data_IF_022664083715
#
_entry.id   IF_022664083715
#
_cell.length_a   1.000
_cell.length_b   1.000
_cell.length_c   1.000
_cell.angle_alpha   90.00
_cell.angle_beta   90.00
_cell.angle_gamma   90.00
#
_symmetry.space_group_name_H-M   'P 1'
#
loop_
_entity.id
_entity.type
_entity.pdbx_description
1 polymer ?
#
# COMPACT_ATOMS: atom_id res chain seq x y z
N UNK A 1 3.07 3.77 -27.55
CA UNK A 1 2.43 3.87 -26.25
C UNK A 1 3.64 3.71 -25.75
N UNK A 2 4.31 4.98 -25.20
CA UNK A 2 5.70 5.06 -24.08
C UNK A 2 5.55 5.80 -23.02
N UNK A 3 4.84 4.50 -21.95
CA UNK A 3 5.32 4.94 -20.44
C UNK A 3 6.06 5.73 -20.67
N UNK A 4 6.04 6.81 -19.37
CA UNK A 4 7.46 8.21 -19.29
C UNK A 4 7.96 7.31 -18.39
N UNK A 5 8.75 6.50 -18.95
CA UNK A 5 10.23 6.00 -18.58
C UNK A 5 11.04 6.51 -18.22
N UNK A 6 10.99 7.95 -18.34
CA UNK A 6 12.21 8.93 -18.53
C UNK A 6 12.20 9.14 -16.47
N UNK A 7 11.75 8.84 -15.58
CA UNK A 7 12.05 9.20 -14.41
C UNK A 7 12.63 8.17 -13.74
N UNK A 8 12.48 6.89 -14.57
CA UNK A 8 13.40 5.53 -13.82
C UNK A 8 14.36 5.69 -14.09
N UNK A 9 15.31 5.68 -15.49
CA UNK A 9 16.41 5.78 -15.31
C UNK A 9 17.49 6.46 -14.34
N UNK A 10 16.97 7.38 -13.93
CA UNK A 10 17.98 8.13 -13.30
C UNK A 10 17.99 7.84 -11.51
N UNK A 11 16.73 6.76 -10.89
CA UNK A 11 17.05 6.70 -9.84
C UNK A 11 17.64 5.09 -9.68
N UNK A 12 17.89 4.61 -10.73
CA UNK A 12 18.86 2.79 -10.77
C UNK A 12 20.12 3.25 -10.34
N UNK A 13 20.39 4.64 -11.00
CA UNK A 13 22.45 4.87 -10.91
C UNK A 13 22.27 5.27 -9.63
N UNK A 14 21.32 5.33 -8.95
CA UNK A 14 22.04 6.15 -7.40
C UNK A 14 22.07 5.04 -6.05
N UNK A 15 21.85 3.59 -6.57
CA UNK A 15 22.08 2.68 -5.70
C UNK A 15 23.44 2.96 -4.74
N UNK A 16 23.50 2.73 -3.84
CA UNK A 16 24.99 3.24 -2.92
C UNK A 16 24.76 2.02 -1.97
N UNK A 17 26.63 1.72 -1.98
CA UNK A 17 27.05 0.78 -0.97
C UNK A 17 26.39 0.20 -0.23
N UNK A 18 25.32 1.49 0.63
CA UNK A 18 24.62 0.74 2.09
C UNK A 18 23.83 -0.05 1.52
N UNK A 19 23.29 -0.33 0.38
CA UNK A 19 22.59 -1.72 -0.21
C UNK A 19 23.48 -2.97 0.01
N UNK A 20 24.00 -3.21 -0.58
CA UNK A 20 25.13 -4.60 -0.25
C UNK A 20 25.08 -4.56 1.35
N UNK A 21 25.54 -3.95 2.25
CA UNK A 21 25.47 -4.37 3.78
C UNK A 21 24.22 -4.22 4.29
N UNK A 22 23.28 -3.50 4.10
CA UNK A 22 21.69 -3.91 4.35
C UNK A 22 21.41 -5.49 3.67
N UNK A 23 21.99 -6.09 2.63
CA UNK A 23 21.43 -7.01 2.08
C UNK A 23 22.15 -7.79 2.98
N UNK A 24 23.42 -8.17 3.38
CA UNK A 24 24.18 -9.03 4.46
C UNK A 24 23.80 -8.41 5.52
N UNK A 25 22.71 -7.53 6.40
CA UNK A 25 22.22 -7.34 7.30
C UNK A 25 20.93 -7.82 7.60
N UNK A 26 20.31 -8.66 6.46
CA UNK A 26 19.17 -9.04 6.54
C UNK A 26 18.77 -11.10 6.41
N UNK A 27 20.04 -11.51 5.77
CA UNK A 27 20.31 -12.93 5.60
C UNK A 27 20.09 -13.07 7.06
N UNK A 28 18.99 -13.39 7.38
CA UNK A 28 18.75 -14.62 8.63
C UNK A 28 18.95 -15.98 8.10
N UNK A 29 20.08 -16.39 8.77
CA UNK A 29 20.21 -17.48 9.49
C UNK A 29 19.36 -18.46 10.31
N UNK A 30 18.17 -18.92 9.29
CA UNK A 30 17.66 -19.92 10.19
C UNK A 30 17.65 -21.37 10.08
N UNK A 31 18.44 -22.31 11.14
CA UNK A 31 18.56 -23.59 10.87
C UNK A 31 17.39 -24.65 10.56
N UNK A 32 17.30 -24.52 9.06
CA UNK A 32 16.82 -25.51 8.29
C UNK A 32 17.59 -26.58 7.00
N UNK A 33 17.53 -27.75 6.93
CA UNK A 33 18.57 -27.86 6.19
C UNK A 33 17.83 -28.08 4.58
N UNK A 34 17.67 -27.01 4.47
CA UNK A 34 17.64 -26.78 2.82
C UNK A 34 17.77 -25.20 2.66
N UNK A 35 19.12 -24.62 1.95
CA UNK A 35 19.43 -23.45 1.83
C UNK A 35 18.07 -22.84 0.85
N UNK A 36 17.46 -21.79 1.51
CA UNK A 36 17.08 -20.68 0.62
C UNK A 36 18.15 -19.55 -0.49
N UNK A 37 19.01 -20.32 -1.24
CA UNK A 37 20.26 -20.02 -1.93
C UNK A 37 19.60 -18.44 -2.77
N UNK A 38 18.55 -17.93 -2.80
CA UNK A 38 18.01 -16.80 -3.59
C UNK A 38 17.12 -15.75 -3.27
N UNK A 39 17.07 -15.25 -2.00
CA UNK A 39 15.66 -14.15 -1.44
C UNK A 39 15.63 -14.03 -0.24
N UNK A 40 15.64 -12.61 -0.22
CA UNK A 40 15.69 -12.08 1.03
C UNK A 40 14.21 -12.01 1.52
N UNK A 41 13.87 -12.57 2.50
CA UNK A 41 13.05 -12.46 3.02
C UNK A 41 12.26 -11.43 4.72
N UNK A 42 11.67 -11.15 4.49
CA UNK A 42 10.98 -9.70 5.45
C UNK A 42 10.65 -10.20 6.92
N UNK A 43 10.43 -10.03 7.76
CA UNK A 43 10.19 -10.08 9.19
C UNK A 43 8.95 -9.41 9.14
N UNK A 44 8.15 -10.47 10.02
CA UNK A 44 6.91 -9.24 10.08
C UNK A 44 6.55 -7.86 10.54
N UNK A 45 6.99 -7.57 11.30
CA UNK A 45 7.23 -5.90 11.53
C UNK A 45 7.42 -5.09 10.30
N UNK A 46 8.60 -5.75 9.38
CA UNK A 46 9.01 -5.03 8.02
C UNK A 46 8.28 -5.62 7.47
N UNK A 47 7.21 -6.26 6.90
CA UNK A 47 5.97 -6.37 6.38
C UNK A 47 5.10 -5.84 6.57
N UNK A 48 5.11 -5.04 7.65
CA UNK A 48 3.55 -4.55 8.17
C UNK A 48 4.42 -2.65 7.86
N UNK A 49 5.37 -2.65 8.06
CA UNK A 49 5.95 -1.31 7.79
C UNK A 49 6.16 -1.15 6.03
N UNK A 50 6.03 -2.05 5.17
CA UNK A 50 5.91 -2.17 3.62
C UNK A 50 5.07 -1.53 3.58
N UNK A 51 3.16 -2.00 4.07
CA UNK A 51 1.66 -2.04 3.71
C UNK A 51 1.89 -0.25 4.09
N UNK A 52 2.51 -0.06 5.23
CA UNK A 52 2.29 1.52 5.89
C UNK A 52 2.47 2.48 5.33
N UNK A 53 4.03 2.02 4.81
CA UNK A 53 5.06 3.01 4.02
C UNK A 53 4.11 3.03 2.29
N UNK A 54 4.25 2.24 1.68
CA UNK A 54 3.18 1.73 0.55
C UNK A 54 2.14 2.49 0.73
N UNK A 55 1.23 2.52 1.84
CA UNK A 55 -0.21 2.92 1.50
C UNK A 55 0.06 4.58 1.87
N UNK A 56 0.92 4.64 2.74
CA UNK A 56 1.31 6.40 2.72
C UNK A 56 1.70 6.82 1.60
N UNK A 57 2.90 6.00 0.87
CA UNK A 57 3.20 6.50 -0.49
C UNK A 57 2.15 6.47 -1.66
N UNK A 58 1.44 5.79 -1.79
CA UNK A 58 -0.17 6.08 -2.71
C UNK A 58 -0.87 7.14 -2.53
N UNK A 59 -1.00 7.24 -0.61
CA UNK A 59 -1.81 8.19 -0.43
C UNK A 59 -1.46 9.79 -0.86
N UNK A 60 0.33 9.89 -1.11
CA UNK A 60 0.86 11.01 -1.32
C UNK A 60 0.84 11.00 -2.98
N UNK A 61 1.22 10.56 -3.59
CA UNK A 61 0.90 10.57 -4.89
C UNK A 61 -0.23 11.39 -5.75
N UNK A 62 -1.45 10.95 -4.85
CA UNK A 62 -2.44 10.25 -5.12
C UNK A 62 -3.17 12.02 -4.71
N UNK A 63 -3.18 12.20 -3.94
CA UNK A 63 -4.01 13.55 -2.79
C UNK A 63 -2.69 14.62 -2.85
N UNK A 64 -1.80 14.40 -2.36
CA UNK A 64 -0.54 15.92 -2.48
C UNK A 64 0.34 16.01 -3.77
N UNK A 65 0.08 15.55 -4.50
CA UNK A 65 1.07 15.74 -5.79
C UNK A 65 1.55 17.12 -6.21
N UNK A 66 0.37 17.92 -6.27
CA UNK A 66 0.32 19.50 -6.36
C UNK A 66 1.33 20.20 -5.45
N UNK A 67 1.75 19.25 -4.18
CA UNK A 67 2.51 19.87 -3.18
C UNK A 67 4.18 18.88 -3.60
N UNK A 68 4.71 20.06 -4.05
CA UNK A 68 6.05 19.45 -4.34
C UNK A 68 7.40 19.49 -3.13
N UNK A 69 6.57 20.27 -2.29
CA UNK A 69 7.32 20.14 -0.94
C UNK A 69 7.07 19.26 0.18
N UNK A 70 5.81 18.44 -0.04
CA UNK A 70 5.38 17.30 0.61
C UNK A 70 6.05 15.95 0.52
N UNK A 71 6.14 16.09 -1.40
CA UNK A 71 6.51 14.94 -2.46
C UNK A 71 7.99 14.73 -2.21
N UNK A 72 8.79 15.46 -1.79
CA UNK A 72 10.29 15.88 -1.62
C UNK A 72 10.73 15.32 -0.39
N UNK A 73 9.73 15.61 0.64
CA UNK A 73 10.04 14.13 2.11
C UNK A 73 9.79 13.29 2.56
N UNK A 74 8.70 12.82 0.95
CA UNK A 74 8.64 11.39 0.59
C UNK A 74 9.91 10.15 0.95
N UNK A 75 10.63 10.54 -0.21
CA UNK A 75 12.01 9.22 0.38
C UNK A 75 12.05 9.18 1.78
N UNK A 76 12.27 10.34 2.35
CA UNK A 76 13.15 10.24 3.49
C UNK A 76 11.99 9.03 4.65
N UNK A 77 10.81 9.03 3.90
CA UNK A 77 9.86 7.70 4.63
C UNK A 77 10.06 6.08 4.27
N UNK A 78 9.71 6.37 2.58
CA UNK A 78 9.11 5.59 1.79
C UNK A 78 9.81 5.41 1.07
N UNK A 79 11.21 5.49 1.24
CA UNK A 79 12.76 4.91 0.21
C UNK A 79 12.29 3.82 -0.71
N UNK A 80 12.45 2.78 1.02
CA UNK A 80 12.19 1.26 -0.07
C UNK A 80 11.07 0.66 -0.45
N UNK A 81 10.27 1.09 -0.29
CA UNK A 81 8.81 0.84 -1.11
C UNK A 81 8.76 1.36 -1.87
N UNK A 82 9.12 2.87 -2.35
CA UNK A 82 9.30 3.71 -3.68
C UNK A 82 10.05 2.40 -4.97
N UNK A 83 11.34 2.09 -4.03
CA UNK A 83 12.22 1.53 -4.83
C UNK A 83 11.61 0.34 -5.29
N UNK A 84 10.61 -0.47 -4.08
CA UNK A 84 10.35 -2.01 -4.54
C UNK A 84 9.27 -1.87 -5.29
N UNK A 85 8.81 -0.95 -5.41
CA UNK A 85 6.83 -0.71 -5.91
C UNK A 85 7.94 -0.38 -7.34
N UNK A 86 9.21 -0.02 -7.35
CA UNK A 86 9.74 0.36 -9.02
C UNK A 86 10.20 -0.70 -9.83
N UNK A 87 10.86 -1.87 -8.96
CA UNK A 87 11.41 -2.69 -9.13
C UNK A 87 10.76 -4.06 -9.50
N UNK A 88 9.30 -3.78 -8.57
CA UNK A 88 8.25 -4.85 -9.09
C UNK A 88 7.14 -4.30 -10.10
N UNK A 89 7.17 -3.02 -10.82
CA UNK A 89 6.73 -2.36 -11.51
C UNK A 89 6.34 -3.35 -13.37
N UNK A 90 7.40 -3.97 -13.18
CA UNK A 90 7.91 -4.20 -14.92
C UNK A 90 6.93 -5.92 -14.92
N UNK A 91 7.34 -6.54 -13.91
CA UNK A 91 6.45 -7.94 -13.35
C UNK A 91 4.80 -7.31 -13.29
N UNK A 92 4.80 -6.67 -12.79
CA UNK A 92 3.05 -6.23 -13.03
C UNK A 92 2.55 -5.73 -14.07
N UNK A 93 3.30 -4.79 -15.33
CA UNK A 93 2.89 -4.58 -16.49
C UNK A 93 2.68 -5.28 -17.43
N UNK A 94 4.12 -6.66 -17.21
CA UNK A 94 3.49 -7.92 -18.37
C UNK A 94 2.48 -8.77 -17.86
N UNK A 95 2.20 -9.00 -16.76
CA UNK A 95 1.00 -9.67 -16.19
C UNK A 95 -0.38 -8.64 -16.71
N UNK A 96 -0.41 -7.49 -16.74
CA UNK A 96 -1.09 -7.03 -17.64
C UNK A 96 -1.64 -7.23 -19.08
N UNK A 97 -0.71 -6.99 -19.20
CA UNK A 97 -0.56 -7.60 -20.87
C UNK A 97 -0.89 -8.76 -21.46
N UNK A 98 -0.59 -9.60 -20.44
CA UNK A 98 -0.47 -11.32 -20.96
C UNK A 98 -2.09 -11.41 -20.96
N UNK A 99 -2.54 -12.31 -21.88
CA UNK A 99 -3.54 -13.04 -22.24
C UNK A 99 -4.45 -14.14 -21.12
N UNK A 100 -5.32 -12.90 -20.76
CA UNK A 100 -6.39 -13.15 -19.29
C UNK A 100 -5.36 -13.49 -18.75
N UNK A 101 -6.40 -12.49 -17.12
CA UNK A 101 -5.76 -12.60 -15.81
C UNK A 101 -5.79 -13.70 -15.46
N UNK A 102 -4.67 -14.46 -15.22
CA UNK A 102 -4.21 -15.90 -14.80
C UNK A 102 -4.67 -15.09 -13.05
N UNK A 103 -5.05 -16.68 -12.03
CA UNK A 103 -5.07 -16.46 -10.99
C UNK A 103 -3.52 -16.10 -10.14
N UNK A 104 -3.33 -15.72 -9.11
CA UNK A 104 -1.86 -15.03 -8.64
C UNK A 104 -1.47 -16.54 -8.35
N UNK A 105 -0.50 -16.77 -9.39
CA UNK A 105 0.14 -18.50 -8.51
C UNK A 105 1.51 -18.04 -7.97
N UNK A 106 1.68 -18.07 -6.50
CA UNK A 106 3.14 -17.73 -5.68
C UNK A 106 4.40 -18.34 -6.90
N UNK A 107 5.44 -17.88 -6.30
CA UNK A 107 7.03 -18.14 -6.87
C UNK A 107 7.41 -19.47 -6.46
N UNK A 108 7.18 -19.15 -5.28
CA UNK A 108 7.37 -20.20 -4.06
C UNK A 108 6.89 -20.27 -2.80
N UNK A 109 7.28 -21.62 -1.90
CA UNK A 109 6.45 -21.45 -0.93
C UNK A 109 7.13 -22.01 0.34
N UNK A 110 7.42 -20.81 1.62
CA UNK A 110 7.79 -20.95 2.80
C UNK A 110 7.12 -21.28 3.75
N UNK A 111 7.39 -22.44 4.38
CA UNK A 111 6.87 -22.94 5.46
C UNK A 111 5.04 -23.25 5.11
N UNK A 112 4.66 -23.73 3.73
CA UNK A 112 3.22 -23.74 3.19
C UNK A 112 2.29 -22.32 3.09
N UNK A 113 3.47 -21.30 3.46
CA UNK A 113 2.75 -20.42 2.88
C UNK A 113 3.33 -19.44 1.48
N UNK A 114 2.26 -18.74 0.89
CA UNK A 114 2.91 -18.18 -0.54
C UNK A 114 3.26 -17.10 -0.63
N UNK A 115 4.55 -17.19 -1.59
CA UNK A 115 5.20 -16.13 -1.50
C UNK A 115 5.99 -15.88 -2.70
N UNK A 116 5.41 -14.29 -3.18
CA UNK A 116 5.96 -14.09 -4.54
C UNK A 116 7.58 -13.59 -4.63
N UNK A 117 8.39 -13.40 -5.78
CA UNK A 117 9.45 -13.20 -5.91
C UNK A 117 9.79 -11.77 -6.73
N UNK A 118 10.13 -11.28 -6.17
CA UNK A 118 10.68 -9.73 -7.39
C UNK A 118 12.04 -10.04 -7.55
N UNK A 119 12.47 -10.45 -8.49
CA UNK A 119 13.59 -10.72 -9.49
C UNK A 119 14.82 -9.81 -9.29
N UNK A 120 14.44 -8.36 -9.75
CA UNK A 120 15.47 -7.26 -9.66
C UNK A 120 15.85 -7.51 -8.41
N UNK A 121 15.30 -7.16 -7.09
CA UNK A 121 15.86 -7.41 -5.77
C UNK A 121 15.93 -8.78 -5.13
N UNK A 122 15.86 -9.69 -5.24
CA UNK A 122 15.78 -10.70 -4.83
C UNK A 122 14.80 -11.17 -3.90
N UNK A 123 13.29 -9.95 -3.53
CA UNK A 123 12.91 -9.64 -2.51
C UNK A 123 11.74 -10.98 -2.56
N UNK A 124 11.36 -11.53 -1.59
CA UNK A 124 10.23 -12.54 -1.12
C UNK A 124 8.95 -11.68 -0.55
N UNK A 125 8.10 -11.65 -1.20
CA UNK A 125 6.84 -10.84 -0.54
C UNK A 125 5.37 -12.15 -0.57
N UNK A 126 4.76 -11.82 0.44
CA UNK A 126 3.56 -12.34 0.76
C UNK A 126 2.22 -11.24 -0.48
N UNK A 127 1.33 -12.28 -0.49
CA UNK A 127 0.68 -11.69 -1.47
C UNK A 127 0.10 -10.18 -1.27
N UNK A 128 -0.26 -9.67 -0.47
CA UNK A 128 -0.85 -8.96 0.39
C UNK A 128 0.46 -7.37 0.14
N UNK A 129 1.43 -7.53 0.71
CA UNK A 129 2.68 -6.68 0.55
C UNK A 129 2.88 -6.40 -0.97
N UNK A 130 2.96 -7.32 -1.98
CA UNK A 130 3.13 -7.56 -2.85
C UNK A 130 1.97 -6.60 -3.91
N UNK A 131 0.72 -6.57 -3.06
CA UNK A 131 -0.59 -5.61 -3.91
C UNK A 131 -0.46 -4.11 -3.03
N UNK A 132 0.35 -3.88 -1.93
CA UNK A 132 0.41 -2.82 -1.68
C UNK A 132 1.65 -2.32 -2.05
N UNK A 133 2.74 -2.77 -2.83
CA UNK A 133 3.60 -2.32 -3.83
C UNK A 133 2.88 -1.92 -5.31
N UNK A 134 2.62 -2.41 -5.92
CA UNK A 134 1.56 -2.38 -7.30
C UNK A 134 0.59 -1.20 -6.78
N UNK A 135 0.12 -0.86 -5.93
CA UNK A 135 -0.84 -0.08 -5.28
C UNK A 135 0.21 1.06 -5.92
N UNK A 136 1.23 1.52 -5.07
CA UNK A 136 2.75 2.43 -5.69
C UNK A 136 2.98 2.56 -6.65
N UNK A 137 3.00 1.60 -7.80
CA UNK A 137 2.88 2.00 -8.91
C UNK A 137 1.80 2.47 -9.64
N UNK A 138 0.62 2.09 -9.40
CA UNK A 138 -0.73 2.38 -10.21
C UNK A 138 -0.70 4.11 -9.39
N UNK A 139 -0.42 4.50 -8.85
CA UNK A 139 -0.55 5.64 -8.28
C UNK A 139 0.45 6.54 -9.01
N UNK A 140 1.50 6.14 -9.19
CA UNK A 140 2.44 7.27 -9.73
C UNK A 140 2.00 7.13 -11.46
N UNK A 141 1.73 6.03 -11.97
CA UNK A 141 1.38 5.77 -13.39
C UNK A 141 -0.02 6.94 -13.94
N UNK A 142 -0.89 7.19 -13.06
CA UNK A 142 -2.54 7.86 -12.87
C UNK A 142 -3.28 6.45 -14.18
N UNK A 143 -2.75 5.69 -14.35
CA UNK A 143 -2.96 4.97 -15.00
C UNK A 143 -4.56 4.29 -14.78
N UNK A 144 -5.61 4.63 -15.32
CA UNK A 144 -6.85 3.73 -14.80
C UNK A 144 -7.09 2.62 -15.11
N UNK A 145 -6.74 2.41 -16.27
CA UNK A 145 -6.42 0.25 -16.66
C UNK A 145 -5.79 -0.07 -15.55
N UNK A 146 -3.99 0.47 -14.98
CA UNK A 146 -3.55 -0.10 -14.20
C UNK A 146 -4.39 -0.62 -12.87
N UNK A 147 -5.11 0.55 -12.37
CA UNK A 147 -5.84 0.53 -11.43
C UNK A 147 -7.26 -0.12 -11.41
N UNK A 148 -7.84 -0.89 -12.19
CA UNK A 148 -8.77 -1.04 -12.57
C UNK A 148 -8.07 -3.18 -12.54
N UNK A 149 -7.51 -3.48 -13.24
CA UNK A 149 -6.69 -4.70 -12.83
C UNK A 149 -5.96 -4.78 -11.59
N UNK A 150 -5.82 -3.78 -10.99
CA UNK A 150 -5.09 -4.00 -9.52
C UNK A 150 -6.43 -3.92 -8.67
N UNK A 151 -7.84 -3.64 -8.70
CA UNK A 151 -8.44 -3.81 -8.15
C UNK A 151 -9.82 -5.14 -8.60
N UNK A 152 -9.32 -5.57 -9.97
CA UNK A 152 -10.16 -7.19 -9.79
C UNK A 152 -9.10 -8.31 -9.20
N UNK A 153 -7.62 -7.69 -9.45
CA UNK A 153 -6.93 -9.01 -8.46
C UNK A 153 -7.44 -8.49 -6.98
N UNK A 154 -7.30 -7.78 -6.21
CA UNK A 154 -7.73 -7.61 -4.58
C UNK A 154 -9.07 -8.29 -4.95
N UNK A 155 -10.31 -7.80 -5.37
CA UNK A 155 -11.65 -8.73 -5.87
C UNK A 155 -11.35 -10.17 -5.61
N UNK A 156 -10.35 -10.71 -6.55
CA UNK A 156 -10.29 -12.15 -6.55
C UNK A 156 -10.00 -12.65 -5.06
N UNK A 157 -8.83 -11.85 -4.62
CA UNK A 157 -7.98 -12.64 -3.20
C UNK A 157 -9.14 -12.31 -2.52
N UNK A 158 -9.89 -10.97 -2.16
CA UNK A 158 -11.07 -11.28 -1.21
C UNK A 158 -11.79 -12.15 -1.03
N UNK A 159 -12.36 -13.08 -2.65
CA UNK A 159 -13.31 -13.91 -2.64
C UNK A 159 -13.13 -15.22 -2.35
N UNK A 160 -11.64 -15.85 -2.38
CA UNK A 160 -11.16 -16.31 -2.33
C UNK A 160 -11.21 -16.67 -0.56
N UNK A 161 -10.62 -15.75 -0.16
CA UNK A 161 -10.55 -15.98 2.08
C UNK A 161 -11.98 -15.76 2.08
N UNK A 162 -12.73 -15.21 1.33
CA UNK A 162 -14.10 -15.67 2.10
C UNK A 162 -14.83 -16.78 1.72
N UNK A 163 -14.80 -17.47 0.17
CA UNK A 163 -14.87 -18.37 -0.11
C UNK A 163 -14.47 -19.94 1.01
N UNK A 164 -12.90 -19.86 1.84
CA UNK A 164 -12.84 -20.97 2.34
C UNK A 164 -13.16 -20.99 3.52
N UNK A 165 -14.66 -20.88 4.14
CA UNK A 165 -15.22 -20.79 4.99
C UNK A 165 -14.77 -21.31 6.32
N UNK A 166 -14.03 -21.49 7.17
CA UNK A 166 -14.04 -21.63 8.57
C UNK A 166 -14.89 -21.27 9.19
N UNK A 167 -14.78 -22.38 10.03
CA UNK A 167 -16.20 -21.71 11.55
C UNK A 167 -15.82 -21.03 12.51
N UNK A 168 -14.78 -20.01 13.07
CA UNK A 168 -14.05 -19.23 13.25
C UNK A 168 -13.13 -18.59 12.39
N UNK A 169 -13.12 -17.33 11.87
CA UNK A 169 -11.68 -16.79 11.52
C UNK A 169 -10.80 -16.81 12.64
N UNK A 170 -9.48 -16.53 12.15
CA UNK A 170 -8.23 -16.53 12.92
C UNK A 170 -8.04 -14.94 13.03
N UNK A 171 -7.26 -14.29 14.00
CA UNK A 171 -7.09 -13.19 14.10
C UNK A 171 -6.68 -12.39 13.00
N UNK A 172 -5.47 -13.39 12.74
CA UNK A 172 -4.55 -12.78 11.16
C UNK A 172 -5.30 -12.80 10.04
N UNK A 173 -6.43 -13.76 9.60
CA UNK A 173 -7.27 -13.55 8.52
C UNK A 173 -7.94 -12.22 8.38
N UNK A 174 -8.62 -12.00 9.51
CA UNK A 174 -9.43 -10.91 10.03
C UNK A 174 -8.57 -9.48 9.55
N UNK A 175 -7.29 -9.30 10.06
CA UNK A 175 -6.56 -8.06 9.91
C UNK A 175 -6.35 -7.82 8.13
N UNK A 176 -5.95 -9.59 7.60
CA UNK A 176 -5.72 -9.85 6.13
C UNK A 176 -6.79 -8.95 4.97
N UNK A 177 -8.30 -9.59 5.80
CA UNK A 177 -9.33 -8.84 5.37
C UNK A 177 -9.40 -7.22 5.50
N UNK A 178 -9.23 -6.57 6.16
CA UNK A 178 -8.93 -5.54 6.29
C UNK A 178 -7.98 -4.64 5.73
N UNK A 179 -6.53 -5.30 5.31
CA UNK A 179 -5.47 -4.43 4.46
C UNK A 179 -6.35 -4.68 3.05
N UNK A 180 -6.41 -6.04 2.44
CA UNK A 180 -7.70 -5.38 1.62
C UNK A 180 -8.74 -4.98 1.56
N UNK A 181 -9.47 -4.70 2.15
CA UNK A 181 -10.36 -3.58 2.55
C UNK A 181 -9.72 -2.45 2.32
N UNK A 182 -8.88 -1.79 2.86
CA UNK A 182 -7.72 -0.94 2.59
C UNK A 182 -7.76 -0.60 1.45
N UNK A 183 -6.93 -1.70 1.06
CA UNK A 183 -6.24 -1.38 -0.55
C UNK A 183 -7.56 -0.81 -1.99
N UNK A 184 -8.55 -1.87 -1.92
CA UNK A 184 -9.66 -2.00 -2.54
C UNK A 184 -9.98 -0.18 -2.64
N UNK A 185 -9.76 0.20 -0.83
CA UNK A 185 -10.33 1.53 -1.02
C UNK A 185 -10.09 2.54 -1.48
N UNK A 186 -8.56 2.40 -1.35
CA UNK A 186 -7.47 3.33 -2.21
C UNK A 186 -7.74 3.24 -3.29
N UNK A 187 -8.08 1.81 -4.11
CA UNK A 187 -8.04 2.21 -5.58
C UNK A 187 -9.02 2.56 -5.79
N UNK A 188 -10.46 2.73 -5.40
CA UNK A 188 -11.43 2.96 -6.03
C UNK A 188 -11.68 4.71 -5.33
N UNK A 189 -10.98 5.21 -4.78
CA UNK A 189 -10.41 6.44 -4.61
C UNK A 189 -9.71 7.24 -5.21
N UNK A 190 -8.47 6.21 -5.94
CA UNK A 190 -7.76 7.03 -7.33
C UNK A 190 -8.28 6.94 -8.46
N UNK A 191 -9.76 6.04 -8.65
CA UNK A 191 -10.62 6.14 -9.76
C UNK A 191 -12.14 6.90 -9.41
N UNK A 192 -11.69 8.03 -9.07
CA UNK A 192 -12.57 8.96 -8.40
C UNK A 192 -14.36 8.56 -8.20
N UNK A 193 -14.35 7.48 -7.58
CA UNK A 193 -14.89 6.30 -7.04
C UNK A 193 -15.58 6.95 -5.38
N UNK A 194 -15.43 8.14 -4.81
CA UNK A 194 -15.27 7.93 -3.42
C UNK A 194 -16.16 7.78 -2.39
N UNK A 195 -17.59 7.42 -2.81
CA UNK A 195 -18.78 6.80 -2.30
C UNK A 195 -18.74 5.41 -2.03
N UNK A 196 -18.13 4.63 -2.78
CA UNK A 196 -17.46 3.18 -2.53
C UNK A 196 -16.32 2.91 -1.57
N UNK A 197 -15.43 3.89 -2.17
CA UNK A 197 -14.00 4.01 -1.15
C UNK A 197 -14.48 4.13 0.37
N UNK A 198 -15.56 4.98 0.53
CA UNK A 198 -16.02 5.25 2.19
C UNK A 198 -16.58 4.11 2.46
N UNK A 199 -17.62 3.64 1.96
CA UNK A 199 -17.99 1.91 2.22
C UNK A 199 -16.94 1.17 2.94
N UNK A 200 -15.68 0.69 1.74
CA UNK A 200 -14.62 0.28 1.98
C UNK A 200 -13.86 0.77 3.49
N UNK A 201 -13.58 1.99 3.44
CA UNK A 201 -12.75 2.37 5.01
C UNK A 201 -13.66 2.26 6.18
N UNK A 202 -15.02 2.38 6.22
CA UNK A 202 -16.13 2.30 7.21
C UNK A 202 -16.26 0.68 7.36
N UNK A 203 -15.82 0.03 6.28
CA UNK A 203 -15.91 -1.93 6.75
C UNK A 203 -14.45 -2.21 7.62
N UNK A 204 -13.67 -0.92 7.17
CA UNK A 204 -12.54 -1.62 8.13
C UNK A 204 -12.37 -0.77 9.50
N UNK A 205 -13.28 0.18 10.04
CA UNK A 205 -13.49 1.07 10.88
C UNK A 205 -14.16 0.20 12.02
N UNK A 206 -15.25 -0.14 11.63
CA UNK A 206 -16.64 -1.17 12.22
C UNK A 206 -15.49 -2.69 13.01
N UNK A 207 -14.45 -2.77 12.43
CA UNK A 207 -13.50 -4.03 13.08
C UNK A 207 -12.31 -3.47 13.94
N UNK A 208 -12.44 -2.20 14.47
CA UNK A 208 -12.38 -1.47 15.81
C UNK A 208 -12.69 -1.64 16.67
N UNK A 209 -13.77 -2.98 17.06
CA UNK A 209 -14.80 -3.59 18.31
C UNK A 209 -13.53 -4.76 18.63
N UNK A 210 -12.36 -5.52 17.89
CA UNK A 210 -11.81 -6.38 17.81
C UNK A 210 -10.04 -6.09 18.74
N UNK A 211 -10.00 -6.66 19.92
CA UNK A 211 -9.30 -6.43 20.72
C UNK A 211 -8.15 -7.15 19.81
N UNK A 212 -7.50 -7.67 18.96
CA UNK A 212 -6.52 -7.97 18.14
C UNK A 212 -5.89 -7.26 16.80
N UNK A 213 -6.98 -6.57 16.48
CA UNK A 213 -6.73 -5.20 15.22
C UNK A 213 -5.46 -4.56 15.10
N UNK A 214 -4.61 -4.69 14.09
CA UNK A 214 -3.85 -3.93 13.66
C UNK A 214 -4.48 -2.13 13.72
N UNK A 215 -4.12 -1.38 14.80
CA UNK A 215 -4.15 -0.35 14.97
C UNK A 215 -3.95 1.04 13.89
N UNK A 216 -2.59 0.23 13.09
CA UNK A 216 -2.77 1.31 12.07
C UNK A 216 -3.65 0.95 10.78
N UNK A 217 -4.04 0.44 10.22
CA UNK A 217 -5.28 -0.22 9.21
C UNK A 217 -6.49 0.57 9.25
N UNK A 218 -6.78 1.10 11.11
CA UNK A 218 -7.80 2.08 11.27
C UNK A 218 -7.11 2.84 11.09
N UNK A 219 -6.21 3.27 11.93
CA UNK A 219 -5.73 5.26 11.23
C UNK A 219 -5.32 5.69 9.81
N UNK A 220 -5.43 4.89 9.13
CA UNK A 220 -4.71 4.91 7.44
C UNK A 220 -6.92 5.06 7.15
N UNK A 221 -7.28 4.25 7.29
CA UNK A 221 -8.87 4.34 6.92
C UNK A 221 -9.72 5.34 7.21
N UNK A 222 -9.13 5.66 8.56
CA UNK A 222 -10.19 7.13 8.71
C UNK A 222 -9.21 8.60 8.37
N UNK A 223 -7.90 8.54 7.54
CA UNK A 223 -7.40 9.63 7.34
C UNK A 223 -7.97 9.65 5.74
N UNK A 224 -7.83 8.41 5.14
CA UNK A 224 -8.19 8.03 3.83
C UNK A 224 -9.66 8.72 3.03
N UNK A 225 -10.64 7.90 4.59
CA UNK A 225 -11.76 8.36 4.91
C UNK A 225 -12.12 9.72 4.49
N UNK A 226 -11.27 10.95 5.38
CA UNK A 226 -11.42 12.52 5.75
C UNK A 226 -11.45 12.77 4.06
N UNK A 227 -10.52 12.11 3.62
CA UNK A 227 -10.09 12.90 1.89
C UNK A 227 -11.20 12.70 1.49
N UNK A 228 -11.83 11.60 1.74
CA UNK A 228 -12.81 11.15 0.40
C UNK A 228 -13.59 11.88 0.86
N UNK A 229 -14.29 12.33 1.73
CA UNK A 229 -15.35 13.09 2.23
C UNK A 229 -15.52 14.45 1.59
N UNK A 230 -13.84 15.40 2.00
CA UNK A 230 -13.86 16.52 1.63
C UNK A 230 -13.94 16.62 0.05
N UNK A 231 -13.79 15.21 -0.63
CA UNK A 231 -13.41 15.32 -2.02
C UNK A 231 -15.18 15.40 -2.62
N UNK A 232 -15.82 15.21 -2.00
CA UNK A 232 -17.11 14.84 -2.25
C UNK A 232 -17.57 16.10 -2.02
N UNK A 233 -17.16 17.46 -1.05
CA UNK A 233 -17.44 18.03 -0.76
C UNK A 233 -18.39 18.47 0.27
N UNK A 234 -18.60 17.44 1.13
CA UNK A 234 -18.78 17.38 2.79
C UNK A 234 -17.39 17.91 4.32
N UNK A 235 -17.03 19.36 3.17
CA UNK A 235 -15.20 19.91 4.19
C UNK A 235 -15.84 19.98 5.62
N UNK A 236 -16.79 19.85 6.17
CA UNK A 236 -16.40 20.20 7.88
C UNK A 236 -16.16 18.48 8.41
N UNK A 237 -17.11 17.74 7.97
CA UNK A 237 -16.70 16.14 7.98
C UNK A 237 -15.31 15.63 7.57
N UNK A 238 -14.34 16.25 6.26
CA UNK A 238 -13.58 15.96 6.21
C UNK A 238 -12.37 16.35 7.51
N UNK A 239 -12.75 17.71 7.68
CA UNK A 239 -11.96 18.58 8.72
C UNK A 239 -11.61 17.34 10.09
N UNK A 240 -13.48 17.54 10.52
CA UNK A 240 -13.48 16.46 11.68
C UNK A 240 -12.94 15.09 11.71
N UNK A 241 -12.64 14.50 10.86
CA UNK A 241 -12.54 13.38 10.49
C UNK A 241 -10.41 13.26 10.80
N UNK A 242 -10.69 13.86 9.81
CA UNK A 242 -8.69 14.42 9.94
C UNK A 242 -8.76 14.89 11.72
N UNK A 243 -9.19 15.39 12.06
CA UNK A 243 -8.54 16.00 13.82
C UNK A 243 -9.29 14.95 14.65
N UNK A 244 -9.98 14.09 14.33
CA UNK A 244 -10.08 13.28 15.20
C UNK A 244 -8.89 11.78 15.00
N UNK A 245 -8.92 11.55 13.67
CA UNK A 245 -7.81 10.74 13.16
C UNK A 245 -6.15 10.93 13.52
N UNK A 246 -5.80 12.46 13.96
CA UNK A 246 -4.78 13.02 14.41
C UNK A 246 -4.53 12.97 15.90
N UNK A 247 -5.80 12.92 16.43
CA UNK A 247 -5.82 13.17 17.99
C UNK A 247 -5.77 11.74 18.39
N UNK A 248 -7.01 10.73 18.22
CA UNK A 248 -7.19 9.54 18.81
C UNK A 248 -6.24 8.34 18.53
N UNK A 249 -5.64 8.57 17.11
CA UNK A 249 -4.07 8.13 16.78
C UNK A 249 -2.64 8.48 16.36
N UNK A 250 -2.55 9.97 17.52
CA UNK A 250 -1.88 10.93 17.16
C UNK A 250 -0.49 10.13 17.68
N UNK A 251 -0.87 8.84 18.71
CA UNK A 251 0.76 8.53 19.14
C UNK A 251 0.79 6.97 17.76
N UNK A 252 0.63 7.61 16.41
CA UNK A 252 1.68 6.57 15.12
C UNK A 252 2.84 7.30 14.76
N UNK A 253 2.93 6.32 13.96
CA UNK A 253 3.96 6.60 13.73
C UNK A 253 4.74 7.59 12.60
N UNK A 254 5.87 7.85 12.77
CA UNK A 254 6.29 8.91 11.93
C UNK A 254 5.43 9.56 10.44
N UNK A 255 5.78 8.32 9.62
CA UNK A 255 4.61 8.37 8.63
C UNK A 255 3.40 8.31 8.64
N UNK A 256 2.53 7.93 9.52
CA UNK A 256 1.05 9.05 9.56
C UNK A 256 0.99 9.96 9.97
N UNK A 257 2.10 10.68 10.77
CA UNK A 257 2.02 12.26 11.40
C UNK A 257 2.24 12.90 10.07
N UNK A 258 3.48 12.48 9.28
CA UNK A 258 3.56 12.80 7.85
C UNK A 258 2.32 13.17 6.92
N UNK A 259 1.59 12.08 6.88
CA UNK A 259 0.33 11.99 5.68
C UNK A 259 -0.60 13.09 6.46
N UNK A 260 -0.93 12.94 7.83
CA UNK A 260 -1.98 13.68 7.98
C UNK A 260 -1.51 15.34 7.70
N UNK A 261 -0.08 15.58 7.86
CA UNK A 261 0.38 17.49 7.59
C UNK A 261 0.04 17.20 6.22
N UNK A 262 0.39 16.40 5.62
CA UNK A 262 0.09 16.70 3.90
C UNK A 262 -1.01 16.56 3.37
N UNK A 263 -2.47 15.89 4.04
CA UNK A 263 -3.78 15.87 3.85
C UNK A 263 -4.23 17.27 4.21
N UNK A 264 -4.10 17.45 5.34
CA UNK A 264 -4.61 19.05 5.65
C UNK A 264 -3.80 19.97 5.06
N UNK A 265 -2.59 20.42 4.81
CA UNK A 265 -2.26 20.81 3.61
C UNK A 265 -3.21 21.17 2.24
N UNK A 266 -3.13 19.73 2.08
CA UNK A 266 -4.27 19.81 0.56
C UNK A 266 -5.29 20.14 0.55
N UNK A 267 -5.97 19.95 1.76
CA UNK A 267 -7.11 20.14 2.25
C UNK A 267 -7.59 22.01 2.48
N UNK A 268 -6.40 22.54 2.64
CA UNK A 268 -6.36 23.65 2.41
C UNK A 268 -6.25 24.91 1.07
N UNK A 269 -5.62 23.94 0.84
CA UNK A 269 -5.44 24.90 -0.70
C UNK A 269 -6.52 24.75 -1.73
N UNK A 270 -7.26 23.65 -1.73
CA UNK A 270 -8.33 23.85 -2.43
C UNK A 270 -9.67 24.60 -2.05
N UNK A 271 -9.38 25.41 -0.92
CA UNK A 271 -10.52 26.40 -0.73
C UNK A 271 -9.53 27.43 -0.60
N UNK A 272 -8.77 27.64 -0.94
CA UNK A 272 -8.06 29.42 -1.43
C UNK A 272 -8.21 29.48 -3.02
N UNK A 273 -8.89 28.48 -3.72
CA UNK A 273 -8.64 28.53 -5.86
C UNK A 273 -10.26 28.58 -5.64
N UNK A 274 -11.20 28.50 -4.43
CA UNK A 274 -12.74 28.31 -4.68
C UNK A 274 -13.36 29.62 -4.59
N UNK A 275 -12.54 30.67 -3.92
CA UNK A 275 -12.83 32.46 -3.74
C UNK A 275 -12.09 33.37 -5.28
#
# INVERSE_FOLDING_TARGET
MSMNLMVFQNLTSVIPLRLQTFIDTLSFNENSNSPIDSGIVLTQLRMREIRERACMAAGMYRNARDQPQALAELPRYCYWEIMWANASAQEFLVRMSGPRSRALEPSTYIRNVPYYEISKCQLLLPRIELLSLWLVVCSLSRERQSLKFLLKLIKEVMSNIKREKKKKRRSHEENSLAALCLLKGCCLASLHLPHQAIECFKSVARLKTKRRMDKYLISYAMLESAICHYNIGMVDIGHHMLTVARTQYSNGTREFRALGRAYSKSMMIDVSDSD
#
